data_IF_304148290497
#
_entry.id   IF_304148290497
#
_cell.length_a   1.000
_cell.length_b   1.000
_cell.length_c   1.000
_cell.angle_alpha   90.00
_cell.angle_beta   90.00
_cell.angle_gamma   90.00
#
_symmetry.space_group_name_H-M   'P 1'
#
loop_
_entity.id
_entity.type
_entity.pdbx_description
1 polymer ?
#
# COMPACT_ATOMS: atom_id res chain seq x y z
N UNK A 1 7.62 4.64 -31.25
CA UNK A 1 7.38 4.26 -29.83
C UNK A 1 7.06 6.00 -29.34
N UNK A 2 6.86 6.68 -28.47
CA UNK A 2 7.21 7.80 -27.96
C UNK A 2 7.98 7.54 -26.80
N UNK A 3 9.59 8.15 -26.85
CA UNK A 3 10.16 8.36 -25.58
C UNK A 3 9.66 8.58 -24.59
N UNK A 4 9.65 8.36 -23.54
CA UNK A 4 9.39 9.09 -22.20
C UNK A 4 10.63 9.13 -21.52
N UNK A 5 10.49 10.34 -21.10
CA UNK A 5 11.62 10.53 -19.85
C UNK A 5 11.78 9.42 -19.07
N UNK A 6 12.41 8.46 -19.16
CA UNK A 6 12.55 7.34 -18.86
C UNK A 6 13.10 7.77 -16.99
N UNK A 7 13.08 8.88 -16.66
CA UNK A 7 13.75 9.47 -15.66
C UNK A 7 12.97 9.85 -14.35
N UNK A 8 11.78 10.54 -14.40
CA UNK A 8 10.29 10.20 -13.67
C UNK A 8 10.16 9.90 -12.50
N UNK A 9 10.38 10.35 -11.44
CA UNK A 9 10.14 9.32 -9.93
C UNK A 9 8.30 9.70 -10.15
N UNK A 10 7.59 8.63 -9.96
CA UNK A 10 6.19 8.34 -9.63
C UNK A 10 6.11 7.90 -8.17
N UNK A 11 5.54 8.97 -7.18
CA UNK A 11 5.54 8.43 -5.80
C UNK A 11 3.45 8.11 -6.42
N UNK A 12 3.14 7.29 -5.68
CA UNK A 12 2.03 6.98 -5.43
C UNK A 12 1.38 6.97 -3.84
N UNK A 13 0.51 7.80 -3.82
CA UNK A 13 -0.42 6.90 -2.85
C UNK A 13 -1.87 6.52 -3.06
N UNK A 14 -2.38 5.64 -2.14
CA UNK A 14 -3.90 5.14 -2.40
C UNK A 14 -4.32 5.86 -0.67
N UNK A 15 -5.60 6.15 -1.41
CA UNK A 15 -6.59 6.28 -0.63
C UNK A 15 -8.09 6.40 -0.81
N UNK A 16 -9.03 5.88 -0.22
CA UNK A 16 -10.59 5.74 0.30
C UNK A 16 -11.22 5.56 1.10
N UNK A 17 -12.73 5.60 1.09
CA UNK A 17 -13.20 5.63 1.88
C UNK A 17 -14.31 7.00 2.95
N UNK A 18 -13.05 8.13 3.07
CA UNK A 18 -13.87 9.14 3.47
C UNK A 18 -12.89 10.50 2.72
N UNK A 19 -13.37 11.50 3.08
CA UNK A 19 -12.52 13.26 2.46
C UNK A 19 -11.56 12.55 3.59
N UNK A 20 -10.31 12.90 3.13
CA UNK A 20 -8.88 12.46 3.27
C UNK A 20 -8.92 13.82 4.77
N UNK A 21 -8.45 13.54 5.41
CA UNK A 21 -8.04 14.69 6.71
C UNK A 21 -7.37 15.92 6.65
N UNK A 22 -6.95 16.44 7.46
CA UNK A 22 -6.24 17.72 7.58
C UNK A 22 -4.83 17.33 7.34
N UNK A 23 -4.51 16.18 8.31
CA UNK A 23 -3.35 15.65 8.60
C UNK A 23 -2.43 15.40 7.25
N UNK A 24 -3.45 14.35 6.26
CA UNK A 24 -2.63 13.87 5.28
C UNK A 24 -2.98 14.71 4.11
N UNK A 25 -3.92 15.76 4.36
CA UNK A 25 -3.67 16.47 3.16
C UNK A 25 -2.45 17.57 3.66
N UNK A 26 -2.16 17.65 4.78
CA UNK A 26 -0.56 18.60 5.12
C UNK A 26 0.65 18.04 4.68
N UNK A 27 0.24 16.63 4.65
CA UNK A 27 1.66 15.40 4.63
C UNK A 27 1.81 15.43 2.89
N UNK A 28 1.10 15.66 2.08
CA UNK A 28 0.87 15.52 0.86
C UNK A 28 1.75 16.93 -0.44
N UNK A 29 0.93 17.78 0.79
CA UNK A 29 1.67 19.13 0.72
C UNK A 29 3.13 19.43 0.94
N UNK A 30 3.37 18.94 2.27
CA UNK A 30 5.17 18.72 2.61
C UNK A 30 5.35 17.97 1.82
N UNK A 31 5.44 16.86 1.40
CA UNK A 31 6.04 16.05 0.27
C UNK A 31 5.88 16.58 -1.42
N UNK A 32 5.32 17.55 -1.67
CA UNK A 32 5.69 17.97 -3.26
C UNK A 32 6.23 19.36 -2.42
N UNK A 33 6.49 20.00 -1.58
CA UNK A 33 7.66 20.68 -1.44
C UNK A 33 8.58 20.76 -0.66
N UNK A 34 8.65 19.29 -0.63
CA UNK A 34 9.86 18.88 -0.25
C UNK A 34 10.98 18.41 -1.26
N UNK A 35 9.77 17.41 -2.39
CA UNK A 35 10.67 17.68 -3.75
C UNK A 35 10.96 18.72 -4.67
N UNK A 36 10.51 19.58 -4.19
CA UNK A 36 10.00 21.19 -4.77
C UNK A 36 11.66 21.17 -4.59
N UNK A 37 12.05 21.67 -3.34
CA UNK A 37 13.11 21.90 -3.25
C UNK A 37 14.43 21.39 -3.23
N UNK A 38 14.34 19.95 -3.20
CA UNK A 38 14.84 18.86 -3.82
C UNK A 38 15.67 19.10 -5.21
N UNK A 39 14.76 19.91 -6.13
CA UNK A 39 15.07 19.83 -7.47
C UNK A 39 14.96 18.25 -8.25
N UNK A 40 14.21 17.82 -7.27
CA UNK A 40 13.62 16.17 -8.11
C UNK A 40 12.36 16.45 -9.47
N UNK A 41 12.68 15.59 -10.16
CA UNK A 41 11.60 15.41 -11.24
C UNK A 41 10.31 14.35 -10.79
N UNK A 42 10.49 14.08 -9.51
CA UNK A 42 9.28 13.72 -8.81
C UNK A 42 7.89 13.96 -8.70
N UNK A 43 7.24 13.02 -9.29
CA UNK A 43 5.70 13.69 -9.32
C UNK A 43 4.84 13.28 -8.06
N UNK A 44 3.94 13.45 -7.33
CA UNK A 44 2.74 12.85 -6.82
C UNK A 44 1.87 12.33 -7.41
N UNK A 45 1.30 11.25 -6.71
CA UNK A 45 0.33 10.95 -7.69
C UNK A 45 -1.04 10.28 -6.32
N UNK A 46 -1.97 10.89 -5.90
CA UNK A 46 -3.41 9.96 -5.48
C UNK A 46 -3.91 9.56 -6.52
N UNK A 47 -3.70 8.10 -6.02
CA UNK A 47 -4.35 7.58 -6.75
C UNK A 47 -6.03 7.26 -5.77
N UNK A 48 -7.36 7.14 -6.33
CA UNK A 48 -8.15 7.08 -5.08
C UNK A 48 -9.55 6.88 -6.08
N UNK A 49 -10.95 6.37 -5.33
CA UNK A 49 -12.03 6.29 -5.93
C UNK A 49 -12.74 7.19 -6.55
N UNK A 50 -13.56 7.26 -7.77
CA UNK A 50 -14.61 8.10 -8.17
C UNK A 50 -15.51 8.63 -7.20
N UNK A 51 -16.07 7.92 -6.33
CA UNK A 51 -16.60 8.54 -5.43
C UNK A 51 -15.81 9.15 -4.25
N UNK A 52 -14.98 8.98 -3.78
CA UNK A 52 -14.39 10.11 -2.97
C UNK A 52 -13.71 11.31 -3.70
N UNK A 53 -13.50 11.38 -4.92
CA UNK A 53 -13.37 12.14 -6.03
C UNK A 53 -14.40 13.03 -5.99
N UNK A 54 -16.08 12.50 -6.47
CA UNK A 54 -17.07 13.61 -5.96
C UNK A 54 -17.31 13.97 -4.38
N UNK A 55 -16.95 13.34 -3.43
CA UNK A 55 -16.92 14.08 -2.44
C UNK A 55 -15.72 14.89 -2.04
N UNK A 56 -14.80 14.85 -2.35
CA UNK A 56 -13.74 16.07 -2.40
C UNK A 56 -14.34 17.56 -3.30
N UNK A 57 -14.78 16.89 -4.13
CA UNK A 57 -15.55 18.18 -5.04
C UNK A 57 -16.64 18.63 -4.28
N UNK A 58 -17.53 18.10 -3.95
CA UNK A 58 -18.72 18.53 -3.23
C UNK A 58 -18.17 19.44 -1.87
N UNK A 59 -17.16 18.77 -1.28
CA UNK A 59 -16.54 19.93 -0.48
C UNK A 59 -15.74 21.23 -0.78
N UNK A 60 -16.36 21.44 -1.78
CA UNK A 60 -15.23 22.04 -2.07
C UNK A 60 -13.88 22.95 -2.07
N UNK A 61 -13.20 21.37 -2.20
CA UNK A 61 -11.70 21.65 -1.65
C UNK A 61 -10.80 21.61 -2.46
N UNK A 62 -10.61 22.64 -3.32
CA UNK A 62 -9.98 22.69 -4.54
C UNK A 62 -8.95 22.02 -5.39
N UNK A 63 -10.12 20.56 -5.72
CA UNK A 63 -10.34 19.95 -6.71
C UNK A 63 -10.33 20.70 -8.13
N UNK A 64 -9.32 20.46 -9.37
CA UNK A 64 -9.13 21.19 -10.55
C UNK A 64 -9.46 20.23 -11.29
N UNK A 65 -9.83 20.30 -12.77
CA UNK A 65 -9.31 19.17 -14.01
C UNK A 65 -8.25 19.58 -14.11
N UNK A 66 -7.04 18.10 -14.65
CA UNK A 66 -6.02 18.69 -15.33
C UNK A 66 -6.27 18.97 -16.38
N UNK A 67 -5.44 19.37 -17.26
CA UNK A 67 -6.11 19.55 -18.86
C UNK A 67 -4.31 20.47 -19.36
N UNK A 68 -3.54 19.68 -18.90
CA UNK A 68 -2.12 20.04 -19.65
C UNK A 68 -2.22 19.23 -21.05
N UNK A 69 -1.68 19.32 -22.06
CA UNK A 69 -0.88 19.01 -23.41
C UNK A 69 -0.06 18.60 -23.07
N UNK A 70 0.95 18.48 -22.21
CA UNK A 70 2.50 17.65 -21.51
C UNK A 70 2.25 16.46 -21.03
N UNK A 71 1.22 16.73 -20.78
CA UNK A 71 0.73 15.50 -19.11
C UNK A 71 2.08 14.02 -19.85
N UNK A 72 2.83 13.51 -19.27
CA UNK A 72 2.89 12.43 -19.15
C UNK A 72 2.43 11.41 -19.59
N UNK A 73 2.48 10.96 -20.91
CA UNK A 73 2.32 10.09 -21.86
C UNK A 73 1.43 9.03 -21.42
N UNK A 74 2.15 8.32 -20.37
CA UNK A 74 1.23 7.11 -20.01
C UNK A 74 0.48 7.39 -18.88
N UNK A 75 0.49 8.51 -18.06
CA UNK A 75 -0.90 8.82 -17.39
C UNK A 75 -2.15 8.97 -17.76
N UNK A 76 -1.86 9.43 -18.89
CA UNK A 76 -3.28 9.59 -20.14
C UNK A 76 -3.39 8.60 -20.60
N UNK A 77 -2.87 7.68 -21.27
CA UNK A 77 -3.37 5.94 -21.40
C UNK A 77 -4.43 5.47 -20.35
N UNK A 78 -4.21 5.72 -19.11
CA UNK A 78 -4.67 5.32 -17.74
C UNK A 78 -5.58 5.99 -17.26
N UNK A 79 -5.71 6.97 -17.14
CA UNK A 79 -7.12 8.04 -16.64
C UNK A 79 -7.09 9.30 -17.72
N UNK A 80 -8.33 9.49 -18.31
CA UNK A 80 -8.38 10.74 -19.34
C UNK A 80 -8.86 12.04 -18.03
N UNK A 81 -9.47 10.74 -16.83
CA UNK A 81 -9.86 12.22 -15.83
C UNK A 81 -8.70 11.93 -15.02
N UNK A 82 -7.83 13.24 -14.82
CA UNK A 82 -6.64 13.39 -13.91
C UNK A 82 -6.89 14.85 -13.42
N UNK A 83 -7.01 15.16 -12.44
CA UNK A 83 -7.22 15.70 -11.45
C UNK A 83 -6.04 16.90 -10.80
N UNK A 84 -5.80 18.08 -10.35
CA UNK A 84 -4.95 18.72 -10.11
C UNK A 84 -5.82 18.96 -8.62
N UNK A 85 -5.28 18.65 -6.78
CA UNK A 85 -5.54 18.99 -5.90
C UNK A 85 -4.67 19.93 -5.45
N UNK A 86 -5.20 21.48 -4.86
CA UNK A 86 -3.97 22.36 -4.35
C UNK A 86 -4.23 22.14 -2.33
N UNK A 87 -3.41 21.74 -2.10
CA UNK A 87 -3.15 20.96 -0.95
C UNK A 87 -1.91 22.03 -0.59
N UNK A 88 -2.46 22.66 0.91
CA UNK A 88 -1.57 23.59 2.14
C UNK A 88 -0.09 22.73 2.68
N UNK A 89 0.91 22.97 2.67
CA UNK A 89 2.27 22.62 2.88
C UNK A 89 1.82 23.07 4.77
N UNK A 90 2.68 22.84 5.76
CA UNK A 90 2.50 23.40 7.04
C UNK A 90 2.40 24.83 7.37
N UNK A 91 3.31 25.47 6.15
CA UNK A 91 3.45 26.92 6.37
C UNK A 91 2.23 27.68 5.54
N UNK A 92 1.03 27.13 5.11
CA UNK A 92 -0.47 27.80 5.02
C UNK A 92 0.28 27.58 3.11
N UNK A 93 0.91 27.15 2.91
CA UNK A 93 1.73 27.17 1.41
C UNK A 93 0.89 26.38 0.58
N UNK A 94 0.19 26.71 -0.83
CA UNK A 94 -0.30 25.70 -1.62
C UNK A 94 0.22 24.97 -2.53
N UNK A 95 0.09 24.07 -2.73
CA UNK A 95 1.21 23.01 -3.56
C UNK A 95 0.18 21.96 -4.97
N UNK A 96 0.23 21.62 -5.34
CA UNK A 96 -0.76 20.86 -6.44
C UNK A 96 0.27 19.40 -6.47
N UNK A 97 -0.87 18.90 -6.34
CA UNK A 97 -0.37 17.22 -6.40
C UNK A 97 -1.35 16.45 -7.95
N UNK A 98 -1.48 15.66 -8.22
CA UNK A 98 -2.04 14.45 -9.09
C UNK A 98 -3.00 13.59 -8.32
N UNK A 99 -4.05 13.76 -8.73
CA UNK A 99 -4.74 12.68 -8.17
C UNK A 99 -5.91 12.06 -9.58
N UNK A 100 -5.70 10.93 -9.15
CA UNK A 100 -6.33 10.03 -10.72
C UNK A 100 -7.89 8.79 -9.85
N UNK A 101 -8.61 8.79 -10.62
CA UNK A 101 -9.07 7.81 -10.49
C UNK A 101 -8.42 5.93 -10.66
N UNK A 102 -8.83 5.38 -9.75
CA UNK A 102 -8.19 4.14 -9.83
C UNK A 102 -8.97 3.12 -11.30
N UNK A 103 -10.50 3.27 -11.20
CA UNK A 103 -11.18 2.98 -11.45
C UNK A 103 -11.07 2.07 -13.43
N UNK A 104 -10.14 3.23 -13.98
CA UNK A 104 -9.82 2.84 -14.85
C UNK A 104 -8.28 1.62 -15.33
N UNK A 105 -7.74 1.61 -14.31
CA UNK A 105 -6.80 0.54 -14.17
C UNK A 105 -7.48 -0.46 -14.05
N UNK A 106 -8.60 -0.64 -12.71
CA UNK A 106 -9.30 -1.18 -12.19
C UNK A 106 -10.03 -1.95 -13.52
N UNK A 107 -10.64 -1.58 -14.65
CA UNK A 107 -11.14 -2.00 -15.54
C UNK A 107 -10.41 -2.55 -16.56
N UNK A 108 -9.29 -2.04 -17.31
CA UNK A 108 -7.87 -3.02 -17.50
C UNK A 108 -7.64 -4.21 -17.20
N UNK A 109 -7.36 -4.22 -15.73
CA UNK A 109 -7.03 -5.50 -15.36
C UNK A 109 -7.92 -6.41 -14.93
N UNK A 110 -9.39 -6.09 -15.32
CA UNK A 110 -10.32 -7.02 -14.88
C UNK A 110 -10.82 -7.94 -15.97
N UNK A 111 -9.85 -7.40 -17.34
CA UNK A 111 -9.68 -8.17 -18.47
C UNK A 111 -8.70 -9.21 -18.13
N UNK A 112 -7.80 -9.79 -17.21
CA UNK A 112 -6.64 -10.29 -17.08
C UNK A 112 -6.76 -11.00 -15.72
N UNK A 113 -7.57 -10.33 -14.44
CA UNK A 113 -7.64 -10.79 -13.46
C UNK A 113 -8.34 -10.27 -12.81
N UNK A 114 -10.00 -11.29 -13.09
CA UNK A 114 -11.53 -11.09 -13.02
C UNK A 114 -11.30 -11.57 -11.45
N UNK A 115 -11.00 -12.35 -11.15
CA UNK A 115 -11.35 -12.67 -9.69
C UNK A 115 -10.33 -11.80 -8.87
N UNK A 116 -9.00 -11.44 -8.88
CA UNK A 116 -8.14 -10.31 -7.98
C UNK A 116 -9.45 -9.25 -8.04
N UNK A 117 -10.17 -8.53 -9.16
CA UNK A 117 -10.27 -6.90 -9.13
C UNK A 117 -12.08 -7.25 -8.50
N UNK A 118 -12.40 -8.73 -8.37
CA UNK A 118 -13.93 -9.15 -7.67
C UNK A 118 -13.58 -8.78 -6.10
N UNK A 119 -12.22 -9.64 -5.55
CA UNK A 119 -11.89 -8.98 -4.40
C UNK A 119 -11.86 -7.65 -3.81
N UNK A 120 -11.08 -6.99 -4.90
CA UNK A 120 -10.80 -5.97 -4.67
C UNK A 120 -12.37 -4.75 -4.49
N UNK A 121 -12.47 -5.10 -5.51
CA UNK A 121 -14.35 -4.43 -5.49
C UNK A 121 -15.00 -4.85 -4.28
N UNK A 122 -14.68 -6.06 -3.60
CA UNK A 122 -15.60 -6.81 -2.72
C UNK A 122 -15.19 -5.81 -1.39
N UNK A 123 -13.67 -5.53 -0.83
CA UNK A 123 -13.12 -5.03 -0.02
C UNK A 123 -13.36 -3.40 -0.45
N UNK A 124 -13.64 -2.64 -0.93
CA UNK A 124 -14.37 -1.39 -1.26
C UNK A 124 -15.84 -1.38 -0.46
N UNK A 125 -16.30 -2.10 -1.26
CA UNK A 125 -18.48 -2.33 -1.23
C UNK A 125 -18.62 -2.31 0.38
N UNK A 126 -17.33 -3.81 0.98
CA UNK A 126 -17.49 -3.69 2.55
C UNK A 126 -16.78 -2.56 3.41
N UNK A 127 -16.66 -1.35 3.17
CA UNK A 127 -15.51 -0.60 3.95
C UNK A 127 -14.08 -1.15 4.07
N UNK A 128 -13.74 -2.17 3.79
CA UNK A 128 -12.29 -2.87 4.20
C UNK A 128 -11.55 -2.13 3.52
N UNK A 129 -10.93 -0.96 3.76
CA UNK A 129 -10.04 -0.03 3.06
C UNK A 129 -8.80 -0.38 3.30
N UNK A 130 -8.02 -0.88 4.18
CA UNK A 130 -6.41 -1.32 4.64
C UNK A 130 -6.37 -2.35 3.46
N UNK A 131 -7.20 -3.65 3.22
CA UNK A 131 -6.67 -4.22 2.37
C UNK A 131 -7.04 -4.29 1.34
N UNK A 132 -8.33 -3.29 1.28
CA UNK A 132 -7.84 -2.87 -0.18
C UNK A 132 -6.77 -1.89 -0.70
N UNK A 133 -5.89 -1.13 -0.45
CA UNK A 133 -4.74 -0.82 -0.61
C UNK A 133 -4.05 -1.49 -0.26
N UNK A 134 -3.91 -2.77 -0.13
CA UNK A 134 -2.54 -3.92 -0.12
C UNK A 134 -2.78 -4.69 -1.81
N UNK A 135 -3.90 -4.52 -2.47
CA UNK A 135 -4.02 -4.61 -3.73
C UNK A 135 -3.66 -3.78 -4.93
N UNK A 136 -4.03 -2.48 -4.23
CA UNK A 136 -4.43 -0.92 -4.87
C UNK A 136 -2.51 -1.05 -5.02
N UNK A 137 -2.03 -0.71 -4.31
CA UNK A 137 -0.55 -0.32 -4.72
C UNK A 137 0.06 -1.73 -5.30
N UNK A 138 0.00 -2.52 -4.79
CA UNK A 138 0.03 -3.97 -6.20
C UNK A 138 -0.46 -3.50 -7.79
N UNK A 139 -1.63 -3.17 -8.24
CA UNK A 139 -1.55 -3.14 -9.55
C UNK A 139 -0.99 -1.55 -10.01
N UNK A 140 -1.42 -0.97 -9.04
CA UNK A 140 -0.65 0.83 -9.70
C UNK A 140 0.84 0.51 -9.71
N UNK A 141 1.77 -0.14 -8.95
CA UNK A 141 3.68 -0.31 -9.38
C UNK A 141 3.69 -1.35 -10.70
N UNK A 142 2.38 -2.30 -10.49
CA UNK A 142 2.91 -3.08 -11.68
C UNK A 142 2.45 -2.35 -12.95
N UNK A 143 1.41 -1.57 -13.28
CA UNK A 143 1.10 -0.79 -14.69
C UNK A 143 2.11 0.26 -14.52
N UNK A 144 2.44 1.41 -13.48
CA UNK A 144 3.00 2.21 -13.25
C UNK A 144 4.57 2.48 -12.09
N UNK A 145 5.52 1.66 -13.11
CA UNK A 145 6.69 1.75 -12.18
C UNK A 145 6.93 2.83 -11.28
N UNK A 146 7.69 2.86 -10.23
CA UNK A 146 7.43 4.12 -9.24
C UNK A 146 8.05 3.50 -7.66
N UNK A 147 7.41 4.52 -6.57
CA UNK A 147 7.61 4.43 -5.53
C UNK A 147 6.19 4.02 -4.64
N UNK A 148 5.90 3.13 -4.11
CA UNK A 148 4.54 3.51 -3.32
C UNK A 148 4.72 3.52 -1.77
N UNK A 149 3.65 4.65 -1.39
CA UNK A 149 4.10 5.01 0.11
C UNK A 149 2.55 4.97 0.89
N UNK A 150 2.61 4.30 1.85
CA UNK A 150 1.42 4.88 2.75
C UNK A 150 1.01 6.28 3.32
N UNK A 151 0.11 6.61 3.11
CA UNK A 151 -0.92 7.87 3.50
C UNK A 151 0.08 8.67 4.72
N UNK A 152 0.76 7.76 5.85
CA UNK A 152 1.09 8.28 6.95
C UNK A 152 2.86 8.35 7.24
N UNK A 153 3.21 8.19 5.89
CA UNK A 153 4.90 8.45 5.93
C UNK A 153 5.10 9.30 5.42
N UNK A 154 5.66 10.68 6.11
CA UNK A 154 6.31 11.35 6.13
C UNK A 154 7.49 11.50 5.53
N UNK A 155 8.08 12.94 4.78
CA UNK A 155 9.14 13.22 4.26
C UNK A 155 10.35 13.48 5.53
N UNK A 156 11.58 12.79 5.53
CA UNK A 156 12.57 13.24 6.40
C UNK A 156 13.17 14.60 6.69
N UNK A 157 12.72 15.31 5.21
CA UNK A 157 13.96 16.65 5.56
C UNK A 157 14.91 16.42 5.67
N UNK A 158 16.08 14.83 6.05
CA UNK A 158 17.40 15.21 6.71
C UNK A 158 18.17 15.42 5.42
N UNK A 159 17.85 14.93 4.00
CA UNK A 159 18.76 14.72 2.64
C UNK A 159 17.57 16.17 1.58
N UNK A 160 18.30 16.00 0.37
CA UNK A 160 17.53 16.46 -0.85
C UNK A 160 17.18 15.00 -1.34
N UNK A 161 16.01 14.85 -1.85
CA UNK A 161 15.18 13.72 -2.43
C UNK A 161 16.07 13.59 -3.74
N UNK A 162 16.04 12.39 -4.39
CA UNK A 162 16.79 11.78 -5.64
C UNK A 162 16.03 12.37 -6.73
N UNK A 163 17.12 13.19 -7.95
CA UNK A 163 16.71 13.65 -9.06
C UNK A 163 15.91 13.02 -9.69
N UNK A 164 15.97 11.79 -10.22
CA UNK A 164 15.43 10.92 -11.21
C UNK A 164 15.47 9.57 -10.53
N UNK A 165 14.51 8.77 -11.22
CA UNK A 165 14.64 7.42 -11.25
C UNK A 165 15.59 6.20 -10.84
N UNK A 166 16.71 6.53 -12.19
CA UNK A 166 17.93 5.88 -12.22
C UNK A 166 19.10 6.30 -11.59
N UNK A 167 19.17 7.23 -10.30
CA UNK A 167 19.71 7.17 -9.58
C UNK A 167 19.46 6.68 -8.35
N UNK A 168 18.16 6.04 -8.25
CA UNK A 168 17.91 5.28 -7.26
C UNK A 168 18.10 3.63 -7.77
N UNK A 169 17.80 3.25 -8.40
CA UNK A 169 18.08 2.27 -9.77
C UNK A 169 19.43 1.86 -8.96
N UNK A 170 20.28 2.49 -9.65
CA UNK A 170 21.71 3.15 -9.33
C UNK A 170 22.38 2.28 -8.09
N UNK A 171 22.32 3.03 -6.80
CA UNK A 171 21.91 2.76 -5.65
C UNK A 171 21.56 1.21 -5.53
N UNK A 172 20.58 0.53 -5.61
CA UNK A 172 20.45 -0.77 -5.38
C UNK A 172 21.13 -1.55 -6.20
N UNK A 173 21.42 -1.53 -7.48
CA UNK A 173 22.30 -2.14 -8.30
C UNK A 173 23.85 -2.27 -7.79
N UNK A 174 24.27 -0.72 -7.31
CA UNK A 174 25.39 -1.26 -6.25
C UNK A 174 25.68 -1.82 -4.92
N UNK A 175 24.36 -1.83 -4.42
CA UNK A 175 24.15 -2.69 -3.64
C UNK A 175 24.38 -4.04 -3.88
N UNK A 176 24.48 -4.75 -4.59
CA UNK A 176 24.18 -6.12 -5.27
C UNK A 176 22.64 -6.41 -5.34
N UNK A 177 21.55 -5.60 -5.47
CA UNK A 177 20.35 -6.02 -5.87
C UNK A 177 20.53 -5.92 -7.22
N UNK A 178 19.28 -7.11 -7.63
CA UNK A 178 19.02 -7.37 -9.17
C UNK A 178 17.69 -7.82 -9.11
N UNK A 179 16.58 -7.03 -8.46
CA UNK A 179 15.95 -7.67 -8.60
C UNK A 179 14.59 -6.50 -9.70
N UNK A 180 13.38 -6.48 -10.17
CA UNK A 180 12.57 -5.83 -10.72
C UNK A 180 10.96 -4.63 -10.34
N UNK A 181 11.57 -5.35 -8.83
CA UNK A 181 10.88 -4.37 -7.72
C UNK A 181 11.64 -4.83 -6.74
N UNK A 182 11.62 -4.28 -5.17
CA UNK A 182 12.08 -4.12 -3.90
C UNK A 182 10.88 -4.04 -2.77
N UNK A 183 10.64 -4.62 -1.98
CA UNK A 183 9.56 -4.08 -0.71
C UNK A 183 10.51 -3.80 0.03
N UNK A 184 9.86 -2.62 0.54
CA UNK A 184 11.01 -2.01 1.60
C UNK A 184 10.12 -2.35 3.00
N UNK A 185 10.92 -3.18 3.48
CA UNK A 185 10.59 -3.85 4.77
C UNK A 185 11.09 -2.83 6.09
N UNK A 186 10.36 -2.42 6.15
CA UNK A 186 10.12 -1.03 7.63
C UNK A 186 10.63 -2.39 9.17
N UNK A 187 11.65 -1.88 9.26
CA UNK A 187 12.10 -2.75 10.88
C UNK A 187 11.56 -1.55 12.08
N UNK A 188 10.30 -1.76 12.47
CA UNK A 188 9.97 -0.75 13.97
C UNK A 188 11.20 -0.77 15.30
N UNK A 189 11.11 -0.13 16.23
CA UNK A 189 11.52 -0.22 17.32
C UNK A 189 11.45 -1.51 18.18
N UNK A 190 10.87 -2.25 17.62
CA UNK A 190 10.73 -3.76 18.22
C UNK A 190 10.98 -4.70 17.40
N UNK A 191 11.59 -4.93 15.82
CA UNK A 191 12.07 -5.66 15.15
C UNK A 191 10.95 -6.09 13.95
N UNK A 192 9.61 -5.47 14.59
CA UNK A 192 8.35 -5.98 12.95
C UNK A 192 8.71 -5.30 11.86
N UNK A 193 8.20 -6.40 11.20
CA UNK A 193 8.19 -5.85 9.65
C UNK A 193 6.77 -5.27 9.06
N UNK A 194 6.57 -4.30 8.34
CA UNK A 194 5.80 -4.04 7.80
C UNK A 194 6.00 -3.01 6.16
N UNK A 195 4.71 -3.01 5.21
CA UNK A 195 4.96 -3.04 3.80
C UNK A 195 4.60 -1.46 3.35
N UNK A 196 5.12 -0.90 4.47
CA UNK A 196 4.13 1.12 4.28
C UNK A 196 5.03 1.58 2.91
N UNK A 197 6.15 0.69 2.56
CA UNK A 197 6.78 1.41 0.72
C UNK A 197 7.30 0.26 0.15
N UNK A 198 7.00 0.44 -1.07
CA UNK A 198 7.51 -0.62 -2.27
C UNK A 198 7.65 0.28 -3.35
N UNK A 199 9.28 -0.69 -4.14
CA UNK A 199 9.64 0.41 -5.47
C UNK A 199 9.84 -0.66 -6.25
N UNK A 200 9.01 -0.05 -7.85
CA UNK A 200 9.13 -0.69 -8.70
C UNK A 200 10.11 -0.47 -9.79
N UNK A 201 10.91 -0.84 -10.41
CA UNK A 201 11.92 -0.17 -11.41
C UNK A 201 11.13 -0.34 -12.92
N UNK A 202 10.64 -1.71 -13.43
CA UNK A 202 9.67 -2.03 -14.02
C UNK A 202 8.45 -2.30 -13.94
N UNK A 203 7.77 -2.05 -15.39
CA UNK A 203 6.59 -2.48 -15.73
C UNK A 203 6.04 -3.65 -15.12
N UNK A 204 5.28 -4.45 -15.16
CA UNK A 204 4.78 -6.08 -14.80
C UNK A 204 5.86 -6.90 -13.87
N UNK A 205 5.73 -6.10 -13.16
CA UNK A 205 7.22 -6.53 -11.63
C UNK A 205 6.36 -7.24 -11.02
N UNK A 206 5.04 -7.28 -10.99
CA UNK A 206 4.23 -8.47 -10.12
C UNK A 206 3.46 -9.45 -10.80
N UNK A 207 3.45 -9.22 -12.34
CA UNK A 207 2.84 -9.97 -13.57
C UNK A 207 2.67 -11.54 -13.00
N UNK A 208 4.03 -12.10 -12.81
CA UNK A 208 3.91 -13.27 -12.12
C UNK A 208 3.14 -13.80 -10.87
N UNK A 209 2.77 -13.09 -10.01
CA UNK A 209 2.38 -13.06 -8.79
C UNK A 209 0.80 -12.59 -9.14
N UNK A 210 0.60 -12.22 -9.86
CA UNK A 210 -0.99 -11.45 -10.31
C UNK A 210 -1.46 -12.56 -11.02
N UNK A 211 -0.83 -13.10 -11.89
CA UNK A 211 -1.03 -14.40 -12.59
C UNK A 211 -1.62 -15.61 -11.92
N UNK A 212 -0.46 -15.74 -10.52
CA UNK A 212 -0.58 -16.94 -9.65
C UNK A 212 -1.66 -17.26 -8.74
N UNK A 213 -1.86 -15.71 -8.56
CA UNK A 213 -3.04 -15.42 -7.47
C UNK A 213 -4.07 -15.87 -8.35
N UNK A 214 -4.23 -15.41 -9.03
CA UNK A 214 -5.76 -15.15 -10.13
C UNK A 214 -5.87 -16.80 -10.66
N UNK A 215 -4.61 -17.57 -10.24
CA UNK A 215 -4.90 -19.25 -10.70
C UNK A 215 -5.82 -19.70 -9.92
N UNK A 216 -5.19 -19.51 -8.42
CA UNK A 216 -5.79 -20.21 -7.20
C UNK A 216 -7.58 -19.35 -6.98
N UNK A 217 -7.56 -17.76 -7.61
CA UNK A 217 -9.11 -17.65 -7.72
C UNK A 217 -9.89 -18.57 -8.21
N UNK A 218 -9.68 -18.88 -9.76
CA UNK A 218 -10.32 -19.12 -10.77
C UNK A 218 -10.15 -21.21 -10.71
N UNK A 219 -9.59 -21.51 -10.49
CA UNK A 219 -8.86 -23.03 -10.27
C UNK A 219 -9.67 -23.69 -8.99
N UNK A 220 -10.03 -22.89 -7.94
CA UNK A 220 -10.55 -23.57 -6.59
C UNK A 220 -11.43 -22.75 -6.41
N UNK A 221 -12.48 -23.36 -6.63
CA UNK A 221 -14.05 -22.68 -6.16
C UNK A 221 -14.28 -22.02 -4.53
N UNK A 222 -13.78 -23.20 -3.60
CA UNK A 222 -13.80 -23.21 -2.46
C UNK A 222 -12.61 -21.72 -2.04
N UNK A 223 -11.37 -21.60 -2.56
CA UNK A 223 -10.52 -20.11 -2.48
C UNK A 223 -11.30 -19.14 -2.25
N UNK A 224 -12.01 -19.30 -3.32
CA UNK A 224 -12.62 -17.89 -3.70
C UNK A 224 -13.76 -17.69 -2.90
N UNK A 225 -14.79 -18.57 -3.03
CA UNK A 225 -15.73 -18.02 -2.03
C UNK A 225 -15.21 -18.06 -0.42
N UNK A 226 -14.28 -19.00 0.12
CA UNK A 226 -13.53 -18.76 1.41
C UNK A 226 -12.98 -17.20 1.82
N UNK A 227 -12.46 -16.37 0.30
CA UNK A 227 -12.22 -15.07 0.77
C UNK A 227 -13.60 -14.37 1.04
N UNK A 228 -14.75 -14.61 0.20
CA UNK A 228 -15.99 -14.09 0.69
C UNK A 228 -16.55 -13.91 1.75
N UNK A 229 -16.53 -15.26 2.28
CA UNK A 229 -16.79 -15.57 3.78
C UNK A 229 -16.07 -15.03 4.68
N UNK A 230 -14.86 -14.59 4.58
CA UNK A 230 -14.05 -14.32 5.59
C UNK A 230 -14.11 -12.58 5.65
N UNK A 231 -14.22 -11.90 4.40
CA UNK A 231 -14.55 -10.28 3.85
C UNK A 231 -15.88 -9.67 4.60
N UNK A 232 -16.74 -11.00 4.65
CA UNK A 232 -17.70 -11.05 5.29
C UNK A 232 -18.46 -10.86 6.74
N UNK A 233 -17.04 -11.96 7.22
CA UNK A 233 -17.05 -11.86 8.81
C UNK A 233 -16.35 -11.11 9.65
N UNK A 234 -15.04 -10.47 9.09
CA UNK A 234 -14.99 -9.66 9.00
C UNK A 234 -15.66 -8.49 9.62
N UNK A 235 -16.46 -8.11 8.53
CA UNK A 235 -17.32 -6.69 8.19
C UNK A 235 -18.37 -6.76 9.56
N UNK A 236 -18.67 -8.14 9.91
CA UNK A 236 -19.93 -8.24 11.16
C UNK A 236 -18.65 -8.58 12.45
N UNK A 237 -17.51 -8.46 12.37
CA UNK A 237 -17.21 -8.88 14.00
C UNK A 237 -15.62 -7.66 14.35
N UNK A 238 -15.48 -6.58 13.31
CA UNK A 238 -14.71 -5.59 13.50
C UNK A 238 -15.03 -4.65 14.43
N UNK A 239 -16.19 -4.37 14.90
CA UNK A 239 -16.52 -3.58 15.83
C UNK A 239 -17.17 -4.34 17.16
N UNK A 240 -16.84 -5.65 16.96
CA UNK A 240 -16.86 -6.83 18.43
C UNK A 240 -16.44 -6.05 19.73
N UNK A 241 -16.58 -6.12 20.71
CA UNK A 241 -15.96 -5.79 21.94
C UNK A 241 -14.49 -6.97 22.15
N UNK A 242 -14.95 -8.23 22.05
CA UNK A 242 -13.17 -8.69 22.23
C UNK A 242 -12.54 -8.68 21.13
N UNK A 243 -12.67 -7.94 19.85
CA UNK A 243 -12.31 -7.30 18.90
C UNK A 243 -11.63 -6.07 18.92
N UNK A 244 -12.66 -5.38 19.53
CA UNK A 244 -12.18 -3.75 20.07
C UNK A 244 -10.68 -4.07 21.25
N UNK A 245 -11.16 -5.16 22.05
CA UNK A 245 -10.07 -5.44 23.71
C UNK A 245 -8.79 -5.58 22.24
N UNK A 246 -8.45 -6.94 21.89
CA UNK A 246 -7.53 -7.40 21.15
C UNK A 246 -6.58 -5.88 20.11
N UNK A 247 -7.41 -5.28 19.70
CA UNK A 247 -6.86 -4.25 19.08
C UNK A 247 -6.76 -2.94 19.96
N UNK A 248 -6.29 -2.93 21.18
CA UNK A 248 -6.20 -2.06 22.06
C UNK A 248 -5.14 -2.87 22.90
N UNK A 249 -4.93 -4.40 23.35
CA UNK A 249 -4.48 -5.39 23.76
C UNK A 249 -2.80 -5.26 22.92
N UNK A 250 -1.98 -4.08 22.26
CA UNK A 250 -0.82 -4.27 22.49
C UNK A 250 0.05 -5.12 23.17
N UNK A 251 -0.23 -6.72 23.36
CA UNK A 251 0.83 -7.33 24.35
C UNK A 251 1.91 -7.19 25.40
N UNK A 252 1.07 -5.95 26.03
CA UNK A 252 1.68 -5.13 27.48
C UNK A 252 2.05 -6.54 28.50
N UNK A 253 1.16 -7.86 28.28
CA UNK A 253 1.23 -8.83 29.66
C UNK A 253 1.73 -9.80 29.29
N UNK A 254 2.80 -10.54 29.74
CA UNK A 254 3.50 -11.75 29.24
C UNK A 254 2.60 -12.89 29.19
N UNK A 255 1.53 -12.84 29.33
CA UNK A 255 0.53 -13.88 29.24
C UNK A 255 0.20 -14.21 27.75
N UNK A 256 0.27 -13.25 26.97
CA UNK A 256 -0.14 -12.59 25.54
C UNK A 256 0.71 -13.18 25.20
N UNK A 257 2.47 -13.60 25.29
CA UNK A 257 3.53 -14.40 24.53
C UNK A 257 2.60 -15.82 23.87
N UNK A 258 1.65 -16.80 24.82
CA UNK A 258 1.52 -17.65 24.36
C UNK A 258 0.93 -17.86 23.00
N UNK A 259 0.07 -16.76 22.28
CA UNK A 259 -0.68 -16.37 21.06
C UNK A 259 0.70 -16.69 19.98
N UNK A 260 1.59 -16.55 20.36
CA UNK A 260 3.18 -16.12 19.41
C UNK A 260 3.73 -17.80 19.31
N UNK A 261 3.66 -18.87 20.16
CA UNK A 261 4.11 -19.62 19.75
C UNK A 261 3.37 -20.81 18.90
N UNK A 262 1.87 -20.06 18.13
CA UNK A 262 1.54 -20.50 16.72
C UNK A 262 1.19 -20.21 15.81
N UNK A 263 2.26 -19.56 15.14
CA UNK A 263 2.70 -18.27 14.12
C UNK A 263 3.55 -19.17 13.37
N UNK A 264 3.45 -19.88 12.50
CA UNK A 264 4.30 -20.47 11.80
C UNK A 264 3.06 -20.58 10.21
N UNK A 265 3.92 -21.14 9.33
CA UNK A 265 2.42 -21.03 7.87
C UNK A 265 2.25 -22.41 8.17
N UNK A 266 2.48 -23.67 8.92
CA UNK A 266 1.87 -24.61 8.96
C UNK A 266 0.61 -24.90 10.55
N UNK A 267 0.70 -23.70 11.22
CA UNK A 267 0.00 -23.56 12.52
C UNK A 267 -1.36 -22.75 11.75
N UNK A 268 -0.96 -22.33 10.92
CA UNK A 268 -2.35 -20.98 10.22
C UNK A 268 -4.10 -22.06 10.47
N UNK A 269 -4.09 -23.01 9.84
CA UNK A 269 -5.56 -23.58 9.88
C UNK A 269 -5.83 -24.39 10.99
N UNK A 270 -4.26 -24.44 12.23
CA UNK A 270 -4.87 -24.71 13.78
C UNK A 270 -5.36 -23.29 14.47
N UNK A 271 -5.03 -22.12 14.08
CA UNK A 271 -4.90 -20.96 14.40
C UNK A 271 -6.48 -20.85 14.08
N UNK A 272 -6.88 -20.88 12.60
CA UNK A 272 -8.46 -20.59 12.29
C UNK A 272 -9.13 -21.20 13.09
N UNK A 273 -9.09 -22.60 13.16
CA UNK A 273 -10.09 -23.81 14.19
C UNK A 273 -9.78 -23.50 15.93
N UNK A 274 -9.14 -22.84 16.00
CA UNK A 274 -8.54 -22.57 17.51
C UNK A 274 -9.70 -20.89 17.89
N UNK A 275 -9.38 -19.81 16.49
CA UNK A 275 -10.20 -19.25 17.03
C UNK A 275 -12.18 -19.38 16.73
N UNK A 276 -12.19 -20.05 15.54
CA UNK A 276 -13.52 -20.81 15.14
C UNK A 276 -14.06 -21.38 16.43
N UNK A 277 -13.94 -22.36 17.20
CA UNK A 277 -13.67 -22.53 18.73
C UNK A 277 -14.05 -21.66 19.81
N UNK A 278 -13.54 -20.15 20.08
CA UNK A 278 -13.88 -19.36 20.44
C UNK A 278 -14.90 -18.16 19.72
N UNK A 279 -15.18 -18.82 18.89
CA UNK A 279 -16.25 -17.95 18.46
C UNK A 279 -15.61 -16.51 17.37
N UNK A 280 -14.40 -16.45 17.46
CA UNK A 280 -13.82 -15.49 16.77
C UNK A 280 -13.52 -16.12 15.32
N UNK A 281 -14.07 -15.04 14.15
CA UNK A 281 -13.26 -15.23 12.97
C UNK A 281 -12.71 -14.24 12.28
N UNK A 282 -11.35 -13.82 12.07
CA UNK A 282 -10.39 -12.95 11.10
C UNK A 282 -10.35 -13.39 9.75
N UNK A 283 -10.26 -11.98 9.38
CA UNK A 283 -10.39 -11.75 8.19
C UNK A 283 -8.36 -12.46 7.50
N UNK A 284 -8.63 -13.78 7.79
CA UNK A 284 -7.28 -14.33 7.09
C UNK A 284 -7.06 -14.21 5.47
N UNK A 285 -8.02 -14.02 4.25
CA UNK A 285 -7.64 -14.54 3.22
C UNK A 285 -6.68 -12.74 2.06
N UNK A 286 -6.80 -11.63 3.10
CA UNK A 286 -6.55 -10.83 2.53
C UNK A 286 -4.70 -10.78 2.77
N UNK A 287 -4.56 -11.04 4.13
CA UNK A 287 -3.37 -11.87 4.83
C UNK A 287 -2.75 -12.87 3.64
N UNK A 288 -3.68 -14.18 3.07
CA UNK A 288 -3.04 -15.05 2.48
C UNK A 288 -2.44 -14.71 1.12
N UNK A 289 -3.47 -13.44 0.85
CA UNK A 289 -2.67 -12.87 -0.50
C UNK A 289 -1.17 -12.29 -0.65
N UNK A 290 -0.85 -11.36 0.75
CA UNK A 290 0.07 -10.62 1.49
C UNK A 290 1.30 -11.75 1.42
N UNK A 291 0.57 -12.80 2.48
CA UNK A 291 2.01 -14.01 2.12
C UNK A 291 2.32 -14.69 1.26
N UNK A 292 1.06 -14.58 0.33
CA UNK A 292 1.75 -15.67 -0.97
C UNK A 292 2.84 -14.74 -1.82
N UNK A 293 2.02 -13.42 -1.72
CA UNK A 293 3.28 -12.42 -2.78
C UNK A 293 4.63 -12.51 -2.11
N UNK A 294 4.49 -12.56 -0.71
CA UNK A 294 5.84 -12.35 -0.30
C UNK A 294 6.30 -13.54 0.33
N UNK A 295 5.99 -14.45 0.71
CA UNK A 295 6.48 -15.86 1.37
C UNK A 295 7.20 -16.44 0.46
N UNK A 296 6.41 -16.49 -0.92
CA UNK A 296 7.03 -17.32 -2.00
C UNK A 296 7.92 -16.97 -2.61
N UNK A 297 8.45 -15.85 -3.26
CA UNK A 297 8.72 -14.71 -3.72
C UNK A 297 10.60 -14.54 -3.00
N UNK A 298 10.04 -14.18 -1.85
CA UNK A 298 11.28 -13.75 -0.69
C UNK A 298 11.76 -14.41 -0.24
N UNK A 299 13.00 -14.80 -0.32
CA UNK A 299 13.72 -15.65 0.49
C UNK A 299 14.27 -15.06 1.69
N UNK A 300 13.74 -15.49 2.99
CA UNK A 300 13.98 -15.04 4.22
C UNK A 300 15.81 -14.17 4.12
N UNK A 301 16.52 -14.92 4.18
CA UNK A 301 18.03 -14.45 3.80
C UNK A 301 17.99 -13.04 3.08
N UNK A 302 17.61 -12.82 2.49
CA UNK A 302 17.62 -11.42 1.35
C UNK A 302 17.16 -10.30 2.30
N UNK A 303 16.21 -10.71 3.32
CA UNK A 303 15.36 -9.99 4.36
C UNK A 303 15.90 -9.01 5.11
N UNK A 304 17.15 -9.07 5.69
CA UNK A 304 17.79 -8.72 7.04
C UNK A 304 18.87 -7.91 6.05
N UNK A 305 19.86 -8.02 4.76
CA UNK A 305 20.62 -7.10 3.91
C UNK A 305 20.04 -6.00 3.80
N UNK A 306 18.83 -6.61 2.89
CA UNK A 306 18.08 -5.32 2.67
C UNK A 306 17.72 -4.48 3.66
N UNK A 307 17.01 -5.14 4.37
CA UNK A 307 16.74 -3.96 5.82
C UNK A 307 18.09 -3.72 6.16
N UNK A 308 18.75 -3.40 6.10
CA UNK A 308 20.23 -2.86 6.81
C UNK A 308 20.18 -1.56 5.74
N UNK A 309 20.54 -2.23 4.35
CA UNK A 309 20.06 -1.44 3.27
C UNK A 309 19.00 -0.19 3.14
N UNK A 310 18.02 -0.53 3.42
CA UNK A 310 17.07 0.84 3.79
C UNK A 310 17.03 1.42 5.12
N UNK A 311 17.57 1.04 5.61
CA UNK A 311 17.90 1.77 7.09
C UNK A 311 19.21 2.70 6.77
N UNK A 312 20.27 2.57 6.18
CA UNK A 312 21.67 2.93 5.87
C UNK A 312 21.00 3.97 4.57
N UNK A 313 20.36 4.50 3.63
CA UNK A 313 20.37 4.61 2.22
C UNK A 313 19.27 5.23 2.39
N UNK A 314 17.60 4.36 2.42
CA UNK A 314 16.38 4.95 2.18
C UNK A 314 15.54 5.68 3.44
N UNK A 315 16.03 5.39 4.55
CA UNK A 315 15.94 6.18 5.70
C UNK A 315 16.17 7.51 5.84
N UNK A 316 16.78 8.00 4.99
CA UNK A 316 17.44 9.69 5.12
C UNK A 316 16.21 10.10 4.69
N UNK A 317 15.11 9.39 3.84
CA UNK A 317 14.46 10.35 2.80
C UNK A 317 12.58 9.84 3.66
N UNK A 318 12.87 8.88 4.02
CA UNK A 318 11.41 8.62 4.51
C UNK A 318 11.47 8.89 5.97
N UNK A 319 10.24 9.25 6.56
CA UNK A 319 10.11 9.47 7.82
C UNK A 319 9.21 8.54 8.70
N UNK A 320 9.56 7.30 9.12
CA UNK A 320 8.55 6.46 9.40
C UNK A 320 7.82 7.41 10.55
N UNK A 321 6.06 7.31 10.39
CA UNK A 321 5.67 7.75 11.57
C UNK A 321 6.53 7.24 13.46
N UNK A 322 6.37 7.55 14.28
CA UNK A 322 6.98 7.03 15.37
C UNK A 322 5.34 6.38 16.22
N UNK A 323 5.65 5.02 15.39
CA UNK A 323 4.43 4.37 15.66
C UNK A 323 5.18 3.41 17.13
N UNK A 324 4.15 3.98 18.21
CA UNK A 324 4.51 3.73 19.69
C UNK A 324 3.37 2.08 19.81
N UNK A 325 2.74 1.54 18.29
CA UNK A 325 1.96 0.34 18.37
C UNK A 325 2.06 0.09 16.48
N UNK A 326 2.12 -0.71 16.10
CA UNK A 326 2.29 -1.85 14.83
C UNK A 326 0.61 -1.53 14.69
N UNK A 327 0.30 -1.57 13.36
CA UNK A 327 -0.88 -1.52 12.37
C UNK A 327 -1.17 -3.07 12.27
N UNK A 328 -0.62 -3.29 11.42
CA UNK A 328 -0.50 -4.91 10.59
C UNK A 328 0.80 -5.49 10.19
N UNK A 329 1.46 -6.78 10.92
CA UNK A 329 2.29 -7.18 9.81
C UNK A 329 1.79 -8.40 9.16
N UNK A 330 2.25 -8.28 8.13
CA UNK A 330 2.64 -9.56 7.16
C UNK A 330 3.33 -10.55 7.61
N UNK A 331 4.00 -10.51 8.57
CA UNK A 331 4.84 -12.00 9.13
C UNK A 331 4.18 -12.30 10.20
N UNK A 332 3.19 -11.21 11.04
CA UNK A 332 2.13 -12.25 11.82
C UNK A 332 0.02 -11.94 11.15
N UNK A 333 -0.49 -12.87 10.80
CA UNK A 333 -1.41 -12.10 10.21
C UNK A 333 -2.28 -12.06 11.37
N UNK A 334 -2.19 -12.42 12.28
CA UNK A 334 -2.71 -11.89 13.84
C UNK A 334 -2.62 -10.63 14.29
N UNK A 335 -1.93 -9.99 13.66
CA UNK A 335 -1.82 -8.50 14.21
C UNK A 335 -2.35 -7.37 13.32
N UNK A 336 -3.69 -7.04 13.26
CA UNK A 336 -4.28 -6.14 12.83
C UNK A 336 -5.01 -5.20 13.33
N UNK A 337 -4.73 -4.29 13.25
CA UNK A 337 -5.84 -2.85 13.82
C UNK A 337 -6.67 -2.85 12.80
N UNK A 338 -8.07 -3.22 12.92
CA UNK A 338 -8.07 -3.53 11.41
C UNK A 338 -9.34 -1.65 11.07
N UNK A 339 -9.23 -1.25 12.38
CA UNK A 339 -9.38 0.90 12.39
C UNK A 339 -7.87 1.42 12.36
N UNK A 340 -7.45 2.03 10.94
CA UNK A 340 -6.97 2.90 10.62
C UNK A 340 -7.73 4.05 10.98
N UNK A 341 -6.73 4.63 12.08
CA UNK A 341 -7.35 5.99 12.84
C UNK A 341 -8.03 7.45 12.16
#
# INVERSE_FOLDING_TARGET
>A
MPNINDNTIFISFFWTGSVPSVELKNNLGEWKKYLSYSNSNAEILLWTTHNDIEKIKQKNQGLTFFNDKNTISQLKEISPNIYNWSLPDANGKYHNIKVIEIENLISKYKLVYKGIIDIFNLLIKNNIYVFSSDLARILILDFLPGIYIDCDIENSSRRKFYSNIQEIKNKFQSSGFDIKFYYIMMVGNQGLLENQMIIAFEKNAFENVLQYYELQLNDNSDFFNDHIEDIESFKKNINHEKFMKLNKSFFNDKNDSKYLQFYNKEDYKNFRKLNENENISFSYPCLSFSYELLGIFFKYKNSMEYSMFYTSEMSNYFKIPNQDILLYSWKNPGFARLKKL
#
